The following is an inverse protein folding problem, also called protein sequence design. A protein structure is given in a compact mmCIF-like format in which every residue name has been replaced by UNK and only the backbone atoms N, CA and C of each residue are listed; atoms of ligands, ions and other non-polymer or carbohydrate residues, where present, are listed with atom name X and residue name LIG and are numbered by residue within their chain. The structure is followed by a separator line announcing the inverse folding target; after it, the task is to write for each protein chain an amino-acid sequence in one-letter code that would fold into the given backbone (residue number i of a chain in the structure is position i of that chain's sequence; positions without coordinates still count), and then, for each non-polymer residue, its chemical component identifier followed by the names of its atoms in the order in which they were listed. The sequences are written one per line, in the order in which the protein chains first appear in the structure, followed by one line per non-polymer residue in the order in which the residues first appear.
data_IF_456664050751
#
_entry.id   IF_456664050751
#
_cell.length_a   1.000
_cell.length_b   1.000
_cell.length_c   1.000
_cell.angle_alpha   90.00
_cell.angle_beta   90.00
_cell.angle_gamma   90.00
#
_symmetry.space_group_name_H-M   'P 1'
#
loop_
_entity.id
_entity.type
_entity.pdbx_description
1 polymer ?
#
# COMPACT_ATOMS: atom_id res chain seq x y z
N UNK A 1 -25.25 -15.65 -11.25
CA UNK A 1 -24.16 -16.94 -11.78
C UNK A 1 -24.32 -17.94 -11.18
N UNK A 2 -24.84 -19.32 -11.64
CA UNK A 2 -25.14 -20.71 -11.40
C UNK A 2 -23.73 -21.22 -9.98
N UNK A 3 -24.17 -21.13 -8.83
CA UNK A 3 -23.32 -21.94 -7.86
C UNK A 3 -23.50 -23.59 -8.40
N UNK A 4 -22.10 -24.19 -8.84
CA UNK A 4 -22.24 -25.77 -8.62
C UNK A 4 -21.70 -26.38 -7.29
N UNK A 5 -22.11 -27.35 -6.54
CA UNK A 5 -21.50 -27.57 -5.34
C UNK A 5 -21.23 -29.27 -6.38
N UNK A 6 -20.05 -29.47 -5.56
CA UNK A 6 -19.48 -30.58 -5.66
C UNK A 6 -19.35 -31.24 -4.47
N UNK A 7 -19.39 -32.85 -4.20
CA UNK A 7 -19.36 -33.88 -2.80
C UNK A 7 -18.07 -34.34 -3.22
N UNK A 8 -16.75 -34.13 -2.85
CA UNK A 8 -15.93 -35.03 -2.88
C UNK A 8 -15.22 -35.44 -1.89
N UNK A 9 -15.00 -36.81 -1.88
CA UNK A 9 -14.59 -37.67 -0.72
C UNK A 9 -13.25 -37.15 -0.22
N UNK A 10 -12.83 -37.06 1.21
CA UNK A 10 -11.36 -36.49 1.63
C UNK A 10 -11.30 -37.08 2.85
N UNK A 11 -10.29 -36.96 3.49
CA UNK A 11 -9.43 -38.32 4.15
C UNK A 11 -10.47 -37.77 5.52
N UNK A 12 -11.20 -36.37 4.98
CA UNK A 12 -12.11 -36.12 6.60
C UNK A 12 -13.66 -35.80 6.46
N UNK A 13 -13.66 -37.06 5.41
CA UNK A 13 -15.58 -37.93 5.00
C UNK A 13 -15.84 -36.68 3.96
N UNK A 14 -16.92 -36.86 3.53
CA UNK A 14 -17.68 -35.75 2.22
C UNK A 14 -17.77 -34.53 2.57
N UNK A 15 -16.43 -33.82 1.64
CA UNK A 15 -16.38 -32.40 1.34
C UNK A 15 -17.11 -32.04 0.68
N UNK A 16 -18.31 -30.73 1.23
CA UNK A 16 -18.75 -29.89 -0.04
C UNK A 16 -17.53 -28.78 -0.68
N UNK A 17 -17.39 -28.71 -1.99
CA UNK A 17 -16.85 -27.23 -3.02
C UNK A 17 -17.92 -27.03 -3.26
N UNK A 18 -18.30 -25.70 -3.19
CA UNK A 18 -18.41 -24.31 -4.13
C UNK A 18 -18.06 -23.83 -4.93
N UNK A 19 -18.15 -24.31 -6.47
CA UNK A 19 -17.40 -23.90 -7.72
C UNK A 19 -18.45 -22.68 -8.00
N UNK A 20 -17.66 -21.89 -9.11
CA UNK A 20 -18.29 -20.76 -9.95
C UNK A 20 -19.04 -21.29 -11.26
N UNK A 21 -19.95 -21.92 -11.78
CA UNK A 21 -20.20 -22.53 -13.31
C UNK A 21 -19.15 -21.98 -14.29
N UNK A 22 -18.63 -22.82 -14.78
CA UNK A 22 -17.37 -22.50 -15.70
C UNK A 22 -18.43 -21.96 -16.83
N UNK A 23 -18.70 -20.83 -17.23
CA UNK A 23 -18.61 -20.30 -18.49
C UNK A 23 -18.45 -18.41 -18.60
N UNK A 24 -16.86 -18.12 -18.48
CA UNK A 24 -15.98 -17.01 -18.27
C UNK A 24 -15.24 -16.98 -16.78
N UNK A 25 -14.05 -17.75 -16.65
CA UNK A 25 -13.67 -17.40 -15.42
C UNK A 25 -12.74 -16.23 -15.28
N UNK A 26 -12.35 -15.23 -15.52
CA UNK A 26 -11.80 -14.23 -15.88
C UNK A 26 -11.23 -13.88 -14.29
N UNK A 27 -11.67 -14.58 -13.06
CA UNK A 27 -11.06 -14.26 -11.76
C UNK A 27 -9.77 -15.24 -12.22
N UNK A 28 -10.03 -16.75 -11.86
CA UNK A 28 -9.35 -17.79 -12.08
C UNK A 28 -7.99 -17.38 -13.28
N UNK A 29 -8.16 -16.97 -14.42
CA UNK A 29 -7.22 -16.68 -15.18
C UNK A 29 -6.25 -15.57 -14.77
N UNK A 30 -6.97 -14.44 -14.41
CA UNK A 30 -6.21 -13.28 -13.75
C UNK A 30 -5.29 -13.32 -12.75
N UNK A 31 -5.76 -14.93 -11.94
CA UNK A 31 -5.02 -15.27 -10.73
C UNK A 31 -3.87 -16.23 -11.37
N UNK A 32 -4.28 -17.17 -11.55
CA UNK A 32 -3.03 -17.80 -12.93
C UNK A 32 -1.79 -16.84 -13.16
N UNK A 33 -2.58 -15.90 -13.92
CA UNK A 33 -1.30 -15.03 -14.66
C UNK A 33 -0.79 -14.51 -13.30
N UNK A 34 -0.72 -13.48 -12.64
CA UNK A 34 -0.47 -13.38 -11.39
C UNK A 34 0.56 -14.26 -10.87
N UNK A 35 0.06 -15.46 -10.41
CA UNK A 35 0.70 -16.57 -9.68
C UNK A 35 1.92 -17.04 -10.30
N UNK A 36 2.04 -17.01 -11.87
CA UNK A 36 2.88 -17.24 -13.08
C UNK A 36 4.04 -16.08 -13.62
N UNK A 37 3.30 -14.60 -13.52
CA UNK A 37 4.40 -13.94 -13.14
C UNK A 37 4.76 -12.75 -12.16
N UNK A 38 4.17 -13.10 -11.26
CA UNK A 38 4.68 -12.44 -10.14
C UNK A 38 6.18 -12.46 -9.62
N UNK A 39 7.13 -11.96 -9.51
CA UNK A 39 8.88 -12.49 -9.02
C UNK A 39 8.25 -11.26 -7.52
N UNK A 40 7.40 -11.50 -6.48
CA UNK A 40 8.22 -11.31 -5.26
C UNK A 40 9.67 -10.93 -4.42
N UNK A 41 9.67 -10.15 -4.46
CA UNK A 41 10.67 -9.37 -3.73
C UNK A 41 10.31 -10.14 -2.27
N UNK A 42 11.74 -11.41 -2.30
CA UNK A 42 11.73 -12.73 -0.89
C UNK A 42 12.92 -12.21 0.23
N UNK A 43 13.49 -10.77 -0.29
CA UNK A 43 14.66 -10.06 0.60
C UNK A 43 14.39 -9.22 1.84
N UNK A 44 14.61 -8.85 2.89
CA UNK A 44 14.48 -7.81 3.54
C UNK A 44 14.33 -6.92 3.01
N UNK A 45 13.22 -5.95 2.86
CA UNK A 45 13.30 -4.26 2.36
C UNK A 45 13.76 -3.46 2.40
N UNK A 46 15.02 -2.73 1.34
CA UNK A 46 16.15 -1.81 1.57
C UNK A 46 15.36 -0.97 2.79
N UNK A 47 16.63 -0.68 3.53
CA UNK A 47 16.09 1.08 4.39
C UNK A 47 17.29 2.12 3.93
N UNK A 48 16.64 3.45 3.92
CA UNK A 48 17.06 3.59 3.06
C UNK A 48 17.88 4.57 4.29
N UNK A 49 19.39 4.90 4.22
CA UNK A 49 20.11 5.49 4.73
C UNK A 49 19.89 7.03 5.40
N UNK A 50 20.42 7.90 6.69
CA UNK A 50 20.05 8.78 6.99
C UNK A 50 20.29 10.28 5.98
N UNK A 51 21.83 9.72 5.21
CA UNK A 51 22.07 10.85 4.04
C UNK A 51 21.38 10.94 3.15
N UNK A 52 20.75 9.37 2.54
CA UNK A 52 20.10 9.41 1.60
C UNK A 52 18.67 9.97 1.91
N UNK A 53 18.35 10.12 2.96
CA UNK A 53 16.99 10.42 3.18
C UNK A 53 17.24 12.26 3.02
N UNK A 54 17.86 12.59 3.93
CA UNK A 54 18.31 14.22 3.80
C UNK A 54 18.64 14.58 2.10
N UNK A 55 19.11 13.84 1.32
CA UNK A 55 19.04 14.31 -0.36
C UNK A 55 18.03 14.38 -0.66
N UNK A 56 16.88 13.96 -0.18
CA UNK A 56 15.56 14.33 -0.85
C UNK A 56 15.01 15.78 -0.39
N UNK A 57 15.25 16.92 -1.99
CA UNK A 57 15.20 18.14 -1.60
C UNK A 57 13.82 18.38 -2.18
N UNK A 58 13.12 17.65 -2.73
CA UNK A 58 11.31 18.17 -3.15
C UNK A 58 10.41 17.85 -2.11
N UNK A 59 9.72 19.03 -1.98
CA UNK A 59 8.32 18.28 -0.86
C UNK A 59 7.98 17.07 -1.08
N UNK A 60 7.66 16.72 0.13
CA UNK A 60 7.39 15.15 -0.03
C UNK A 60 6.10 14.99 1.33
N UNK A 61 4.99 14.30 0.83
CA UNK A 61 3.76 13.42 1.42
C UNK A 61 3.97 12.07 1.83
N UNK A 62 4.20 11.85 3.10
CA UNK A 62 4.28 10.47 3.55
C UNK A 62 2.94 10.00 4.35
N UNK A 63 2.62 8.93 3.77
CA UNK A 63 0.91 8.65 4.35
C UNK A 63 1.80 6.84 4.55
N UNK A 64 1.09 6.69 6.10
CA UNK A 64 1.46 5.30 6.76
C UNK A 64 0.08 5.41 7.46
N UNK A 65 -0.26 3.85 7.61
CA UNK A 65 -1.20 3.03 8.31
C UNK A 65 -1.02 2.70 9.90
N UNK A 66 -1.33 3.48 10.85
CA UNK A 66 -1.33 3.21 11.86
C UNK A 66 -0.95 1.66 12.96
N UNK A 67 -1.76 0.59 12.37
CA UNK A 67 -1.46 -0.63 12.37
C UNK A 67 -1.24 -1.70 11.33
N UNK A 68 0.02 -0.92 10.71
CA UNK A 68 0.62 -1.40 9.36
C UNK A 68 2.00 -2.67 10.29
N UNK A 69 1.19 -3.52 9.96
CA UNK A 69 2.31 -5.04 10.38
C UNK A 69 3.51 -5.42 9.62
N UNK A 70 3.49 -4.70 8.25
CA UNK A 70 4.37 -5.20 7.10
C UNK A 70 5.82 -4.15 7.69
N UNK A 71 5.69 -2.62 7.70
CA UNK A 71 6.46 -1.85 7.87
C UNK A 71 5.77 -0.88 9.33
N UNK A 72 6.93 -0.59 9.95
CA UNK A 72 6.95 0.55 11.53
C UNK A 72 7.06 1.73 11.00
N UNK A 73 5.49 2.04 10.87
CA UNK A 73 5.31 3.28 10.69
C UNK A 73 5.23 4.19 11.66
N UNK A 74 5.65 3.81 13.05
CA UNK A 74 5.75 4.85 13.85
C UNK A 74 7.41 4.94 13.52
N UNK A 75 8.48 4.44 13.54
CA UNK A 75 9.95 4.94 13.28
C UNK A 75 9.69 5.31 11.81
N UNK A 76 8.94 4.99 10.67
CA UNK A 76 9.14 5.63 9.60
C UNK A 76 8.76 7.41 9.85
N UNK A 77 7.48 7.85 10.77
CA UNK A 77 7.15 8.67 11.07
C UNK A 77 8.18 9.76 11.62
N UNK A 78 8.93 8.88 12.52
CA UNK A 78 9.44 9.66 13.40
C UNK A 78 10.98 10.25 12.65
N UNK A 79 11.65 9.25 11.61
CA UNK A 79 12.42 9.28 10.96
C UNK A 79 12.60 10.47 10.03
N UNK A 80 11.43 10.65 9.07
CA UNK A 80 10.91 11.47 8.40
C UNK A 80 10.93 12.72 9.24
N UNK A 81 10.53 12.91 10.01
CA UNK A 81 10.13 14.47 10.94
C UNK A 81 11.53 14.63 11.03
N UNK A 82 11.95 13.94 11.55
CA UNK A 82 13.74 14.70 11.82
C UNK A 82 14.31 15.04 10.88
N UNK A 83 14.69 14.01 9.59
CA UNK A 83 15.63 14.24 8.53
C UNK A 83 15.20 15.21 7.61
N UNK A 84 13.75 15.00 7.43
CA UNK A 84 12.90 16.18 6.14
C UNK A 84 11.69 16.90 6.85
N UNK A 85 12.90 17.84 7.48
CA UNK A 85 11.68 19.27 7.74
C UNK A 85 10.87 19.31 6.79
N UNK A 86 11.01 19.65 5.09
CA UNK A 86 9.68 20.29 4.03
C UNK A 86 8.76 19.03 4.02
N UNK A 87 8.75 17.59 4.85
CA UNK A 87 7.96 16.59 4.36
C UNK A 87 6.67 16.92 5.17
N UNK A 88 5.80 16.54 4.72
CA UNK A 88 4.35 15.98 5.51
C UNK A 88 3.94 14.78 5.88
N UNK A 89 4.30 14.04 6.95
CA UNK A 89 3.96 13.38 7.85
C UNK A 89 2.00 12.71 7.82
N UNK A 90 1.85 12.32 7.65
CA UNK A 90 0.08 11.81 7.75
C UNK A 90 0.04 10.31 8.40
N UNK A 91 -0.14 9.86 9.52
CA UNK A 91 -0.53 9.16 10.36
C UNK A 91 -2.10 8.36 10.09
N UNK A 92 -1.99 7.66 9.78
CA UNK A 92 -3.94 7.22 9.29
C UNK A 92 -4.13 6.22 10.21
N UNK A 93 -5.10 7.28 11.35
CA UNK A 93 -5.71 6.13 12.54
C UNK A 93 -6.18 5.19 12.14
N UNK A 94 -6.09 3.48 12.63
CA UNK A 94 -6.64 2.02 12.63
C UNK A 94 -6.46 1.79 11.00
N UNK A 95 -5.70 2.01 10.17
CA UNK A 95 -5.27 2.11 9.34
C UNK A 95 -3.90 0.28 9.01
N UNK A 96 -4.14 -0.33 7.90
CA UNK A 96 -3.30 -1.13 8.00
C UNK A 96 -2.28 -0.89 6.82
N UNK A 97 -1.43 -1.89 6.08
CA UNK A 97 -0.29 -1.85 5.01
C UNK A 97 -0.82 -1.28 3.94
N UNK A 98 -2.08 -1.76 3.74
CA UNK A 98 -2.96 -1.51 2.47
C UNK A 98 -4.00 -0.20 3.19
N UNK A 99 -3.52 1.02 2.98
CA UNK A 99 -4.62 1.82 3.04
C UNK A 99 -6.00 1.59 2.61
N UNK A 100 -7.35 1.50 2.95
CA UNK A 100 -8.01 1.31 2.27
C UNK A 100 -9.20 2.85 1.86
N UNK A 101 -10.35 2.51 1.23
CA UNK A 101 -10.52 3.55 0.58
C UNK A 101 -12.07 3.73 1.83
N UNK A 102 -12.11 4.74 0.92
CA UNK A 102 -12.83 6.30 2.22
C UNK A 102 -14.09 6.13 3.11
N UNK A 103 -13.69 5.85 4.53
CA UNK A 103 -14.45 6.87 5.20
C UNK A 103 -13.77 7.66 6.31
N UNK A 104 -12.54 7.43 6.48
CA UNK A 104 -11.37 8.33 7.46
C UNK A 104 -9.91 8.94 6.26
N UNK A 105 -10.03 8.56 5.11
CA UNK A 105 -9.03 9.25 4.32
C UNK A 105 -9.62 10.45 3.66
N UNK A 106 -9.35 11.52 4.53
CA UNK A 106 -9.47 12.78 4.16
C UNK A 106 -8.30 13.20 3.55
N UNK A 107 -8.30 12.93 2.12
CA UNK A 107 -7.08 13.93 1.08
C UNK A 107 -7.35 15.39 1.25
N UNK A 108 -7.68 16.19 1.83
CA UNK A 108 -7.99 17.32 1.45
C UNK A 108 -6.39 17.66 1.06
N UNK A 109 -6.46 18.31 -0.17
CA UNK A 109 -5.49 18.81 -0.84
C UNK A 109 -5.31 20.34 -0.38
N UNK A 110 -4.61 20.59 0.29
CA UNK A 110 -3.85 21.95 0.57
C UNK A 110 -2.69 22.73 -0.03
N UNK A 111 -3.53 23.37 -0.74
CA UNK A 111 -2.53 24.23 -1.77
C UNK A 111 -1.03 24.47 -1.34
N UNK A 112 -0.18 23.87 -1.91
CA UNK A 112 1.20 24.64 -1.45
C UNK A 112 1.24 26.33 -1.70
N UNK A 113 1.89 26.44 -0.63
CA UNK A 113 1.71 28.00 -0.43
C UNK A 113 2.33 28.46 -1.54
N UNK A 114 2.28 29.59 -2.72
CA UNK A 114 3.08 29.99 -3.77
C UNK A 114 4.63 30.67 -3.14
N UNK A 115 5.17 30.14 -3.81
CA UNK A 115 6.94 30.08 -3.08
C UNK A 115 7.04 31.60 -3.89
N UNK A 116 7.29 32.83 -2.99
CA UNK A 116 8.07 34.04 -3.38
C UNK A 116 8.97 33.83 -4.76
N UNK A 117 8.78 34.22 -5.88
CA UNK A 117 9.59 34.54 -6.95
C UNK A 117 10.70 35.62 -6.83
N UNK A 118 12.14 35.06 -6.68
CA UNK A 118 12.96 36.17 -6.38
C UNK A 118 12.79 37.37 -7.83
N UNK A 119 13.37 38.35 -7.23
CA UNK A 119 13.50 39.48 -8.44
C UNK A 119 14.77 39.14 -9.48
N UNK A 120 14.84 38.78 -10.60
CA UNK A 120 15.65 39.10 -11.46
C UNK A 120 16.45 40.20 -10.90
N UNK A 121 17.73 40.28 -10.61
CA UNK A 121 18.04 41.49 -11.02
C UNK A 121 18.61 41.70 -12.26
N UNK A 122 18.58 42.92 -12.76
CA UNK A 122 19.00 43.82 -13.93
C UNK A 122 20.33 43.39 -14.85
#
# INVERSE_FOLDING_TARGET
MPRRELTLPTRAGDTFVVTPGSDGAPPLALLDAIHRDLRPRLGRIPVFGDEQLRAIEAPRLVIVGERDRLLDSADTARRVRRLLPHAHVRMLADQPHFIRGPRDARFSRRRPARHPRRPMTS
#
